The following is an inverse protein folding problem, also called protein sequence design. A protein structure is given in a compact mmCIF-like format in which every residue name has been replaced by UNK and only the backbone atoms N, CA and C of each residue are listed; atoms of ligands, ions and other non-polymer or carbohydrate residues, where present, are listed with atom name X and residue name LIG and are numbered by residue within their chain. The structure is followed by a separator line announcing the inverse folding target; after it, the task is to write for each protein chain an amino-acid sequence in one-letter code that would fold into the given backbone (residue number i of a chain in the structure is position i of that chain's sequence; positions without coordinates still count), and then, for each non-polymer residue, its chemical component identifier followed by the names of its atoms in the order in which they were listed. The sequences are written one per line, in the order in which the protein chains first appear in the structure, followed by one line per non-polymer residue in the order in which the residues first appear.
data_IF_306347363361
#
_entry.id   IF_306347363361
#
_cell.length_a   1.000
_cell.length_b   1.000
_cell.length_c   1.000
_cell.angle_alpha   90.00
_cell.angle_beta   90.00
_cell.angle_gamma   90.00
#
_symmetry.space_group_name_H-M   'P 1'
#
loop_
_entity.id
_entity.type
_entity.pdbx_description
1 polymer ?
#
# COMPACT_ATOMS: atom_id res chain seq x y z
N UNK A 1 2.12 60.33 -65.31
CA UNK A 1 3.98 59.61 -65.58
C UNK A 1 3.77 58.45 -64.68
N UNK A 2 4.35 57.62 -66.10
CA UNK A 2 4.80 56.31 -65.96
C UNK A 2 4.58 55.51 -64.52
N UNK A 3 3.33 54.11 -65.07
CA UNK A 3 3.37 53.01 -63.92
C UNK A 3 4.35 52.21 -64.35
N UNK A 4 4.67 51.77 -63.17
CA UNK A 4 5.60 50.51 -63.02
C UNK A 4 4.48 49.15 -62.55
N UNK A 5 5.03 48.08 -63.24
CA UNK A 5 3.73 46.58 -63.36
C UNK A 5 5.05 46.02 -62.29
N UNK A 6 5.17 45.69 -61.33
CA UNK A 6 5.55 44.12 -60.78
C UNK A 6 4.73 43.12 -60.90
N UNK A 7 5.38 42.18 -61.38
CA UNK A 7 4.86 40.69 -62.00
C UNK A 7 5.39 40.49 -61.03
N UNK A 8 3.75 39.39 -59.89
CA UNK A 8 3.96 38.41 -58.74
C UNK A 8 4.44 37.24 -59.48
N UNK A 9 5.60 36.72 -58.97
CA UNK A 9 5.26 34.88 -59.91
C UNK A 9 4.29 34.20 -58.60
N UNK A 10 3.23 33.91 -59.67
CA UNK A 10 2.66 32.39 -59.02
C UNK A 10 3.86 31.63 -58.59
N UNK A 11 3.70 31.55 -57.13
CA UNK A 11 3.67 29.82 -56.75
C UNK A 11 2.03 28.71 -56.75
N UNK A 12 2.77 28.27 -57.42
CA UNK A 12 1.64 26.95 -57.67
C UNK A 12 2.26 26.36 -56.08
N UNK A 13 0.55 26.49 -55.00
CA UNK A 13 0.21 25.56 -54.36
C UNK A 13 0.17 23.99 -54.36
N UNK A 14 1.30 23.39 -54.64
CA UNK A 14 0.83 21.86 -54.44
C UNK A 14 0.01 21.57 -53.22
N UNK A 15 -0.96 21.74 -53.15
CA UNK A 15 -1.92 21.05 -51.65
C UNK A 15 -1.53 19.30 -51.90
N UNK A 16 -0.77 18.61 -51.37
CA UNK A 16 -0.45 17.53 -51.08
C UNK A 16 -1.98 16.87 -49.91
N UNK A 17 -2.57 16.41 -50.47
CA UNK A 17 -3.75 15.95 -49.80
C UNK A 17 -2.75 14.75 -49.51
N UNK A 18 -2.79 14.54 -48.01
CA UNK A 18 -2.35 13.40 -47.39
C UNK A 18 -3.60 12.38 -47.14
N UNK A 19 -3.86 11.40 -48.37
CA UNK A 19 -4.76 10.42 -48.31
C UNK A 19 -4.07 9.97 -46.69
N UNK A 20 -4.86 10.40 -46.03
CA UNK A 20 -5.25 8.87 -44.38
C UNK A 20 -6.03 8.20 -44.85
N UNK A 21 -5.14 7.20 -45.92
CA UNK A 21 -5.91 5.61 -45.62
C UNK A 21 -5.92 5.16 -44.10
N UNK A 22 -7.01 5.53 -43.88
CA UNK A 22 -7.46 4.79 -42.79
C UNK A 22 -7.43 3.09 -43.06
N UNK A 23 -6.32 2.57 -43.24
CA UNK A 23 -6.59 1.14 -43.50
C UNK A 23 -6.88 0.54 -42.34
N UNK A 24 -8.42 0.17 -42.94
CA UNK A 24 -8.71 -1.01 -41.85
C UNK A 24 -8.57 -2.16 -41.77
N UNK A 25 -6.76 -2.34 -41.48
CA UNK A 25 -6.25 -3.41 -40.84
C UNK A 25 -7.51 -4.52 -40.09
N UNK A 26 -8.08 -5.31 -41.37
CA UNK A 26 -8.13 -6.31 -40.68
C UNK A 26 -7.31 -6.69 -39.73
N UNK A 27 -7.75 -7.53 -38.20
CA UNK A 27 -6.43 -7.27 -37.81
C UNK A 27 -6.46 -8.70 -37.97
N UNK A 28 -4.86 -9.04 -38.57
CA UNK A 28 -4.24 -10.35 -39.14
C UNK A 28 -4.32 -10.95 -37.80
N UNK A 29 -4.99 -12.01 -37.44
CA UNK A 29 -5.33 -13.17 -36.04
C UNK A 29 -4.68 -13.20 -35.27
N UNK A 30 -3.16 -12.63 -35.14
CA UNK A 30 -2.20 -12.73 -33.79
C UNK A 30 -3.06 -11.83 -32.64
N UNK A 31 -3.05 -12.70 -31.80
CA UNK A 31 -3.39 -12.54 -30.04
C UNK A 31 -2.73 -11.64 -29.67
N UNK A 32 -2.91 -10.69 -28.89
CA UNK A 32 -2.56 -9.17 -28.22
C UNK A 32 -1.41 -9.73 -27.23
N UNK A 33 -1.35 -11.01 -26.29
CA UNK A 33 -0.37 -11.58 -25.95
C UNK A 33 1.07 -12.12 -26.83
N UNK A 34 0.50 -12.41 -28.22
CA UNK A 34 1.35 -12.95 -29.25
C UNK A 34 1.72 -11.65 -29.08
N UNK A 35 1.61 -10.17 -29.68
CA UNK A 35 2.27 -9.67 -30.09
C UNK A 35 3.20 -8.97 -28.69
N UNK A 36 2.33 -8.78 -27.67
CA UNK A 36 2.69 -8.49 -26.39
C UNK A 36 4.58 -9.34 -26.15
N UNK A 37 4.81 -10.64 -26.29
CA UNK A 37 5.54 -11.27 -26.19
C UNK A 37 6.92 -11.17 -27.45
N UNK A 38 6.48 -10.78 -28.50
CA UNK A 38 7.36 -10.27 -29.50
C UNK A 38 7.64 -9.06 -29.26
N UNK A 39 7.37 -8.17 -28.80
CA UNK A 39 7.85 -6.37 -27.94
C UNK A 39 8.97 -7.03 -27.46
N UNK A 40 7.77 -7.86 -26.22
CA UNK A 40 9.48 -8.16 -24.82
C UNK A 40 10.25 -8.73 -25.44
N UNK A 41 10.33 -9.53 -26.08
CA UNK A 41 11.61 -10.68 -26.87
C UNK A 41 12.90 -9.22 -27.11
N UNK A 42 11.94 -8.83 -28.28
CA UNK A 42 12.57 -7.72 -28.71
C UNK A 42 13.12 -6.81 -28.20
N UNK A 43 12.70 -6.15 -27.31
CA UNK A 43 13.02 -5.21 -25.94
C UNK A 43 14.35 -5.90 -24.97
N UNK A 44 14.05 -6.46 -25.17
CA UNK A 44 15.08 -7.65 -23.72
C UNK A 44 15.91 -7.76 -24.75
N UNK A 45 16.52 -8.91 -25.89
CA UNK A 45 17.33 -8.84 -26.73
C UNK A 45 18.17 -8.01 -27.02
N UNK A 46 17.62 -5.94 -26.67
CA UNK A 46 18.51 -5.23 -27.44
C UNK A 46 18.97 -4.33 -25.57
N UNK A 47 18.47 -4.36 -24.68
CA UNK A 47 18.68 -3.87 -23.52
C UNK A 47 19.11 -4.72 -22.55
N UNK A 48 18.69 -5.97 -22.20
CA UNK A 48 19.01 -7.25 -21.95
C UNK A 48 19.56 -8.09 -22.32
N UNK A 49 20.62 -8.20 -22.80
CA UNK A 49 21.07 -9.16 -23.82
C UNK A 49 21.81 -10.82 -22.60
N UNK A 50 22.61 -10.52 -21.80
CA UNK A 50 23.10 -10.82 -21.18
C UNK A 50 22.46 -11.12 -19.74
N UNK A 51 20.93 -11.35 -19.59
CA UNK A 51 19.78 -11.19 -18.87
C UNK A 51 20.34 -12.99 -18.21
N UNK A 52 20.11 -13.48 -17.40
CA UNK A 52 19.83 -15.14 -17.07
C UNK A 52 18.76 -15.34 -16.63
N UNK A 53 18.08 -16.21 -17.50
CA UNK A 53 16.46 -16.64 -17.63
C UNK A 53 16.69 -17.99 -16.03
N UNK A 54 15.61 -17.57 -15.56
CA UNK A 54 14.99 -18.71 -14.61
C UNK A 54 14.07 -18.79 -14.17
N UNK A 55 13.25 -19.85 -14.79
CA UNK A 55 11.74 -20.77 -14.40
C UNK A 55 11.20 -19.37 -15.30
N UNK A 56 11.35 -18.55 -16.54
CA UNK A 56 10.62 -17.64 -17.16
C UNK A 56 10.55 -16.59 -16.56
N UNK A 57 11.84 -16.20 -15.96
CA UNK A 57 12.19 -14.35 -14.97
C UNK A 57 13.39 -14.39 -15.37
N UNK A 58 13.83 -12.86 -15.49
CA UNK A 58 15.24 -12.55 -16.55
C UNK A 58 15.88 -12.04 -14.90
N UNK A 59 17.10 -12.64 -14.68
CA UNK A 59 17.32 -11.96 -12.96
C UNK A 59 18.60 -10.94 -14.07
N UNK A 60 18.74 -9.99 -13.56
CA UNK A 60 19.74 -8.84 -14.06
C UNK A 60 20.81 -8.59 -13.05
N UNK A 61 20.06 -8.81 -11.74
CA UNK A 61 20.86 -8.52 -10.64
C UNK A 61 20.62 -9.30 -9.11
N UNK A 62 21.54 -10.21 -8.70
CA UNK A 62 21.57 -10.82 -7.25
C UNK A 62 22.41 -10.22 -6.30
N UNK A 63 22.23 -9.69 -4.85
CA UNK A 63 22.98 -9.64 -3.65
C UNK A 63 22.44 -10.57 -3.02
N UNK A 64 23.56 -11.38 -3.11
CA UNK A 64 22.90 -12.45 -1.65
C UNK A 64 22.15 -11.55 -0.37
N UNK A 65 21.25 -12.26 0.37
CA UNK A 65 21.52 -12.12 2.40
C UNK A 65 22.23 -13.19 2.91
N UNK A 66 22.24 -13.01 4.10
CA UNK A 66 22.54 -13.80 5.01
C UNK A 66 21.38 -14.27 5.97
N UNK A 67 20.45 -13.84 5.77
CA UNK A 67 19.42 -14.73 6.93
C UNK A 67 19.03 -15.80 6.72
N UNK A 68 17.56 -16.22 7.04
CA UNK A 68 17.29 -17.33 6.50
C UNK A 68 16.83 -17.13 5.29
N UNK A 69 16.21 -18.59 4.68
CA UNK A 69 16.22 -18.46 3.14
C UNK A 69 14.61 -18.32 2.81
N UNK A 70 13.75 -18.00 1.89
CA UNK A 70 12.99 -17.81 1.63
C UNK A 70 12.08 -19.22 0.77
N UNK A 71 10.67 -18.82 2.16
CA UNK A 71 10.16 -20.88 1.90
C UNK A 71 8.58 -20.35 1.72
N UNK A 72 8.68 -21.21 0.46
CA UNK A 72 7.14 -20.79 -0.48
C UNK A 72 5.95 -21.24 0.58
N UNK A 73 5.81 -21.95 1.81
CA UNK A 73 5.25 -22.37 1.95
C UNK A 73 4.86 -22.26 3.57
N UNK A 74 5.38 -20.81 3.99
CA UNK A 74 4.96 -19.53 5.13
C UNK A 74 4.06 -18.42 4.26
N UNK A 75 4.07 -18.75 3.14
CA UNK A 75 2.81 -17.60 2.97
C UNK A 75 2.37 -16.05 2.74
N UNK A 76 3.11 -15.73 3.72
CA UNK A 76 3.40 -14.21 3.89
C UNK A 76 5.23 -13.71 3.86
N UNK A 77 4.96 -12.78 3.41
CA UNK A 77 6.48 -12.43 2.83
C UNK A 77 6.13 -10.76 3.43
N UNK A 78 7.54 -10.42 3.86
CA UNK A 78 7.91 -8.89 4.12
C UNK A 78 9.35 -8.41 3.23
N UNK A 79 8.53 -7.40 2.41
CA UNK A 79 9.54 -7.18 1.69
C UNK A 79 9.46 -5.60 1.24
N UNK A 80 10.22 -4.89 1.23
CA UNK A 80 10.68 -3.76 0.40
C UNK A 80 10.84 -3.90 -1.51
N UNK A 81 10.10 -3.23 -1.91
CA UNK A 81 10.23 -3.01 -3.35
C UNK A 81 9.98 -2.05 -4.58
N UNK A 82 10.57 -1.76 -5.65
CA UNK A 82 10.40 -0.81 -6.79
C UNK A 82 9.88 -1.54 -7.73
N UNK A 83 8.74 -0.97 -8.82
CA UNK A 83 8.33 -1.65 -9.75
C UNK A 83 8.36 -0.69 -10.89
N UNK A 84 9.34 -1.07 -12.08
CA UNK A 84 9.41 0.24 -13.16
C UNK A 84 9.00 -0.43 -14.56
N UNK A 85 8.15 -0.30 -15.54
CA UNK A 85 7.88 -0.58 -16.55
C UNK A 85 9.47 -0.95 -17.92
N UNK A 86 8.92 -1.00 -18.64
CA UNK A 86 10.07 -1.37 -19.96
C UNK A 86 10.65 0.09 -20.29
N UNK A 87 10.33 0.91 -19.83
CA UNK A 87 10.74 2.23 -20.07
C UNK A 87 11.97 2.58 -19.20
N UNK A 88 11.22 2.70 -17.82
CA UNK A 88 12.26 2.83 -16.90
C UNK A 88 11.27 3.61 -15.78
N UNK A 89 10.16 4.03 -15.99
CA UNK A 89 9.34 4.49 -15.44
C UNK A 89 8.93 3.76 -14.35
N UNK A 90 8.86 4.65 -13.07
CA UNK A 90 8.20 3.92 -12.00
C UNK A 90 7.04 4.19 -11.47
N UNK A 91 6.69 3.04 -11.68
CA UNK A 91 5.35 2.49 -11.44
C UNK A 91 4.41 2.32 -10.01
N UNK A 92 5.42 1.65 -8.95
CA UNK A 92 5.34 1.94 -7.71
C UNK A 92 6.76 1.56 -7.10
N UNK A 93 6.53 2.07 -5.88
CA UNK A 93 8.08 2.13 -4.99
C UNK A 93 7.80 1.88 -3.36
N UNK A 94 8.49 1.43 -2.31
CA UNK A 94 8.33 1.09 -1.44
C UNK A 94 9.28 1.95 -0.39
N UNK A 95 10.29 2.79 -1.40
CA UNK A 95 11.74 3.04 -0.70
C UNK A 95 11.47 4.79 -0.75
N UNK A 96 11.73 5.17 0.21
CA UNK A 96 11.57 6.72 0.42
C UNK A 96 12.24 7.37 0.29
N UNK A 97 13.95 6.89 0.33
CA UNK A 97 15.04 7.70 -0.49
C UNK A 97 14.97 7.69 -1.87
N UNK A 98 14.32 6.89 -2.85
CA UNK A 98 13.96 6.43 -4.12
C UNK A 98 13.09 7.43 -4.34
N UNK A 99 11.73 7.70 -3.53
CA UNK A 99 10.80 8.49 -3.85
C UNK A 99 11.06 9.93 -3.88
N UNK A 100 12.06 10.56 -2.90
CA UNK A 100 12.68 11.90 -2.58
C UNK A 100 13.42 12.29 -3.63
N UNK A 101 14.45 11.07 -4.24
CA UNK A 101 15.22 11.11 -5.39
C UNK A 101 14.46 11.37 -7.01
N UNK A 102 13.17 11.06 -7.23
CA UNK A 102 12.04 10.82 -8.40
C UNK A 102 11.34 12.39 -7.87
N UNK A 103 11.56 13.14 -6.94
CA UNK A 103 10.71 14.33 -6.58
C UNK A 103 9.04 13.45 -6.48
N UNK A 104 8.89 12.23 -6.31
CA UNK A 104 7.55 11.81 -5.80
C UNK A 104 7.02 11.69 -4.80
N UNK A 105 7.76 11.81 -3.42
CA UNK A 105 8.09 11.62 -2.41
C UNK A 105 6.70 12.61 -1.16
N UNK A 106 6.01 11.86 -0.99
CA UNK A 106 4.69 12.35 0.30
C UNK A 106 4.80 11.63 1.05
N UNK A 107 5.10 12.75 2.24
CA UNK A 107 4.92 12.50 3.56
C UNK A 107 4.41 11.86 4.23
N UNK A 108 2.59 11.93 3.73
CA UNK A 108 1.43 10.94 4.33
C UNK A 108 1.36 9.43 3.67
N UNK A 109 1.88 9.40 2.63
CA UNK A 109 2.32 7.46 2.09
C UNK A 109 3.83 7.18 2.89
N UNK A 110 3.05 5.69 3.24
CA UNK A 110 3.98 5.11 3.48
C UNK A 110 4.76 4.03 3.31
N UNK A 111 6.43 4.27 3.23
CA UNK A 111 7.49 4.12 2.80
C UNK A 111 7.97 2.73 3.72
N UNK A 112 8.55 1.91 3.34
CA UNK A 112 8.97 0.76 4.05
C UNK A 112 8.46 -1.00 3.92
N UNK A 113 8.53 -1.80 4.56
CA UNK A 113 8.36 -2.92 4.69
C UNK A 113 6.57 -3.41 4.36
N UNK A 114 6.40 -4.07 2.97
CA UNK A 114 5.11 -4.46 3.05
C UNK A 114 4.87 -5.83 3.03
N UNK A 115 3.62 -6.36 3.52
CA UNK A 115 3.10 -7.30 4.08
C UNK A 115 2.85 -8.14 2.31
N UNK A 116 3.11 -8.66 1.95
CA UNK A 116 2.68 -9.90 0.60
C UNK A 116 2.59 -11.33 0.99
N UNK A 117 1.23 -11.41 0.62
CA UNK A 117 0.79 -13.04 0.21
C UNK A 117 1.91 -13.39 -0.63
N UNK A 118 2.24 -14.26 -0.84
CA UNK A 118 3.28 -15.04 -1.44
C UNK A 118 3.02 -16.70 -1.39
N UNK A 119 3.65 -17.63 -2.33
CA UNK A 119 2.98 -18.64 -2.76
C UNK A 119 2.09 -19.07 -3.67
N UNK A 120 1.86 -20.62 -3.95
CA UNK A 120 1.09 -21.01 -4.74
C UNK A 120 -0.62 -20.54 -4.82
N UNK A 121 -1.10 -19.88 -5.47
CA UNK A 121 -2.34 -18.91 -6.06
C UNK A 121 -2.25 -18.20 -4.95
N UNK A 122 -1.70 -17.48 -3.81
CA UNK A 122 -1.82 -16.27 -3.22
C UNK A 122 -1.31 -14.89 -3.99
N UNK A 123 -0.10 -15.23 -4.89
CA UNK A 123 0.37 -14.08 -5.82
C UNK A 123 1.06 -14.81 -7.17
N UNK A 124 0.99 -13.85 -8.13
CA UNK A 124 1.79 -14.16 -9.70
C UNK A 124 2.96 -14.93 -9.55
N UNK A 125 3.04 -16.08 -10.40
CA UNK A 125 4.38 -16.84 -10.29
C UNK A 125 5.57 -16.61 -10.59
N UNK A 126 5.71 -14.93 -11.37
CA UNK A 126 6.96 -14.26 -11.07
C UNK A 126 7.46 -14.05 -10.21
N UNK A 127 6.96 -13.53 -9.21
CA UNK A 127 7.17 -13.20 -7.76
C UNK A 127 7.63 -14.28 -6.87
N UNK A 128 6.58 -15.53 -6.79
CA UNK A 128 7.44 -16.38 -6.26
C UNK A 128 8.77 -17.10 -6.82
N UNK A 129 8.80 -17.33 -8.02
CA UNK A 129 10.14 -17.40 -8.89
C UNK A 129 11.38 -16.56 -8.33
N UNK A 130 10.92 -14.90 -8.14
CA UNK A 130 11.74 -14.22 -7.68
C UNK A 130 12.10 -14.15 -6.34
N UNK A 131 12.13 -14.26 -5.41
CA UNK A 131 12.06 -14.77 -4.29
C UNK A 131 12.48 -15.97 -3.92
N UNK A 132 12.37 -16.80 -4.93
CA UNK A 132 12.79 -18.34 -4.62
C UNK A 132 14.37 -18.30 -4.58
N UNK A 133 14.66 -19.12 -3.81
CA UNK A 133 16.58 -18.80 -3.26
C UNK A 133 17.16 -17.71 -2.98
N UNK A 134 16.82 -16.63 -2.45
CA UNK A 134 16.30 -15.58 -1.56
C UNK A 134 17.07 -15.96 -0.21
N UNK A 135 17.74 -15.08 0.46
CA UNK A 135 17.97 -15.47 1.73
C UNK A 135 17.43 -13.64 2.40
N UNK A 136 16.88 -13.58 3.61
CA UNK A 136 16.45 -12.72 4.12
C UNK A 136 17.27 -11.60 4.19
N UNK A 137 17.69 -10.35 4.12
CA UNK A 137 18.40 -9.30 3.62
C UNK A 137 19.08 -9.23 2.26
N UNK A 138 18.72 -10.17 1.32
CA UNK A 138 18.90 -10.22 0.06
C UNK A 138 17.74 -8.74 -1.02
N UNK A 139 18.95 -8.44 -1.91
CA UNK A 139 18.10 -7.88 -3.04
C UNK A 139 18.04 -8.49 -4.09
N UNK A 140 16.94 -8.48 -4.81
CA UNK A 140 17.24 -8.94 -6.41
C UNK A 140 16.46 -8.42 -7.13
N UNK A 141 16.96 -7.80 -8.55
CA UNK A 141 16.19 -7.26 -9.49
C UNK A 141 16.44 -8.31 -10.66
N UNK A 142 15.06 -8.50 -11.33
CA UNK A 142 14.44 -9.15 -11.90
C UNK A 142 13.23 -8.48 -13.14
N UNK A 143 13.59 -9.11 -14.25
CA UNK A 143 12.43 -8.59 -15.33
C UNK A 143 11.49 -9.83 -14.99
N UNK A 144 10.03 -9.52 -14.92
CA UNK A 144 8.83 -10.32 -14.83
C UNK A 144 7.82 -10.17 -15.98
N UNK A 145 8.50 -10.88 -16.82
CA UNK A 145 7.08 -11.09 -18.35
C UNK A 145 5.70 -10.78 -18.08
N UNK A 146 4.91 -10.27 -18.74
CA UNK A 146 3.69 -10.09 -18.88
C UNK A 146 2.88 -11.34 -18.33
N UNK A 147 3.31 -12.89 -19.10
CA UNK A 147 2.96 -14.19 -18.54
C UNK A 147 2.99 -14.65 -17.59
N UNK A 148 4.04 -14.20 -16.59
CA UNK A 148 4.12 -14.42 -15.33
C UNK A 148 3.57 -13.25 -14.00
N UNK A 149 2.95 -12.33 -14.49
CA UNK A 149 2.38 -11.51 -13.84
C UNK A 149 1.26 -11.93 -13.67
N UNK A 150 0.69 -12.72 -14.03
CA UNK A 150 -0.94 -13.12 -14.34
C UNK A 150 -1.05 -13.84 -12.70
N UNK A 151 -2.28 -13.68 -12.01
CA UNK A 151 -2.54 -14.58 -11.09
C UNK A 151 -3.41 -16.38 -11.59
N UNK A 152 -3.83 -16.14 -13.11
CA UNK A 152 -4.06 -17.11 -13.78
C UNK A 152 -2.72 -17.54 -13.99
N UNK A 153 -1.99 -18.99 -13.33
CA UNK A 153 -1.21 -19.70 -13.70
C UNK A 153 -1.36 -20.58 -14.73
N UNK A 154 -1.06 -20.07 -15.53
CA UNK A 154 -1.30 -21.27 -17.14
C UNK A 154 -0.18 -22.07 -17.28
N UNK A 155 -0.88 -23.49 -17.73
CA UNK A 155 -0.03 -25.00 -17.61
C UNK A 155 1.17 -24.54 -18.79
N UNK A 156 0.93 -23.46 -19.38
CA UNK A 156 2.41 -23.38 -20.75
C UNK A 156 1.92 -22.06 -21.01
N UNK A 157 3.11 -21.87 -21.35
CA UNK A 157 3.15 -20.19 -22.16
C UNK A 157 2.30 -19.92 -23.67
N UNK A 158 1.95 -21.30 -24.12
CA UNK A 158 1.29 -21.27 -25.41
C UNK A 158 -0.36 -21.33 -25.03
N UNK A 159 -0.74 -21.56 -24.00
CA UNK A 159 -1.74 -21.12 -23.63
C UNK A 159 -2.46 -19.60 -22.79
N UNK A 160 -1.37 -19.21 -22.56
CA UNK A 160 -1.29 -17.61 -22.27
C UNK A 160 -1.53 -16.85 -23.32
N UNK A 161 -0.93 -17.26 -24.53
CA UNK A 161 -0.84 -16.97 -25.91
C UNK A 161 -2.08 -16.83 -26.73
N UNK A 162 -2.85 -17.87 -26.21
CA UNK A 162 -4.16 -17.78 -26.73
C UNK A 162 -5.22 -16.90 -25.89
N UNK A 163 -4.85 -16.50 -25.07
CA UNK A 163 -5.77 -15.35 -24.24
C UNK A 163 -5.39 -13.95 -24.71
N UNK A 164 -6.29 -13.13 -24.39
CA UNK A 164 -5.71 -11.36 -23.97
C UNK A 164 -5.94 -10.80 -23.36
N UNK A 165 -4.37 -10.38 -22.57
CA UNK A 165 -4.54 -10.14 -20.90
C UNK A 165 -3.67 -7.96 -21.21
N UNK A 166 -4.12 -7.20 -20.41
CA UNK A 166 -3.45 -6.07 -20.60
C UNK A 166 -2.54 -5.88 -19.50
N UNK A 167 -1.76 -7.28 -18.87
CA UNK A 167 -1.11 -7.33 -17.52
C UNK A 167 0.22 -6.78 -18.46
N UNK A 168 1.68 -5.57 -18.00
CA UNK A 168 2.36 -5.26 -18.80
C UNK A 168 3.86 -6.60 -17.74
N UNK A 169 4.73 -6.20 -18.92
CA UNK A 169 5.72 -6.82 -17.97
C UNK A 169 6.48 -5.90 -17.42
N UNK A 170 7.37 -6.13 -15.97
CA UNK A 170 7.86 -4.72 -15.41
C UNK A 170 9.36 -5.73 -14.92
N UNK A 171 9.86 -4.92 -14.51
CA UNK A 171 11.43 -5.07 -13.48
C UNK A 171 11.14 -4.49 -12.15
N UNK A 172 11.34 -5.56 -11.19
CA UNK A 172 11.00 -5.58 -9.84
C UNK A 172 12.68 -5.57 -9.58
N UNK A 173 12.42 -4.80 -8.43
CA UNK A 173 13.87 -4.51 -7.69
C UNK A 173 13.20 -4.90 -5.92
N UNK A 174 13.68 -6.58 -5.33
CA UNK A 174 13.12 -6.76 -4.19
C UNK A 174 14.66 -6.79 -2.98
N UNK A 175 13.95 -6.27 -1.91
CA UNK A 175 14.34 -6.68 -0.51
C UNK A 175 13.85 -7.20 0.07
N UNK A 176 14.22 -8.48 0.09
CA UNK A 176 13.61 -9.63 1.04
C UNK A 176 14.11 -9.29 2.51
N UNK A 177 13.05 -9.25 3.59
CA UNK A 177 13.36 -8.61 4.84
C UNK A 177 12.57 -9.80 6.06
N UNK A 178 11.83 -10.94 5.60
CA UNK A 178 11.82 -11.78 5.82
C UNK A 178 10.44 -12.13 5.99
N UNK A 179 9.79 -13.44 6.66
CA UNK A 179 8.36 -14.16 6.59
C UNK A 179 7.75 -14.95 7.62
N UNK A 180 6.65 -15.40 7.68
CA UNK A 180 5.78 -15.70 8.72
C UNK A 180 4.92 -17.02 8.28
N UNK A 181 4.44 -17.64 8.45
CA UNK A 181 3.06 -18.31 8.41
C UNK A 181 2.39 -18.04 9.51
N UNK A 182 2.30 -17.28 10.05
CA UNK A 182 1.38 -16.36 11.36
C UNK A 182 1.37 -14.98 11.55
N UNK A 183 0.69 -14.24 10.56
CA UNK A 183 0.81 -12.95 10.32
C UNK A 183 0.36 -12.27 11.87
N UNK A 184 -0.81 -12.64 12.05
CA UNK A 184 -1.21 -12.70 13.79
C UNK A 184 -0.71 -12.64 14.60
N UNK A 185 -0.15 -13.89 14.82
CA UNK A 185 0.83 -14.16 15.90
C UNK A 185 2.09 -12.81 15.77
N UNK A 186 2.64 -12.88 14.71
CA UNK A 186 3.66 -11.72 14.25
C UNK A 186 3.36 -10.91 14.32
N UNK A 187 2.16 -9.85 14.42
CA UNK A 187 2.00 -9.12 14.91
C UNK A 187 1.52 -8.44 15.91
N UNK A 188 1.16 -9.56 16.85
CA UNK A 188 0.62 -9.11 18.06
C UNK A 188 1.92 -9.17 18.90
N UNK A 189 2.99 -9.35 18.43
CA UNK A 189 4.12 -9.35 19.24
C UNK A 189 4.80 -8.35 18.76
N UNK A 190 4.82 -7.77 17.79
CA UNK A 190 5.23 -6.00 17.59
C UNK A 190 4.47 -5.14 18.60
N UNK A 191 3.16 -5.32 18.25
CA UNK A 191 2.24 -4.11 19.16
C UNK A 191 2.64 -4.41 20.35
N UNK A 192 3.13 -6.00 21.02
CA UNK A 192 3.12 -6.23 22.50
C UNK A 192 4.54 -5.49 23.25
N UNK A 193 5.52 -5.40 22.17
CA UNK A 193 6.77 -4.72 21.67
C UNK A 193 6.54 -3.16 22.36
N UNK A 194 5.96 -2.68 21.38
CA UNK A 194 5.68 -1.38 21.15
C UNK A 194 4.97 -0.85 22.20
N UNK A 195 3.89 -1.64 23.00
CA UNK A 195 3.03 -1.22 23.71
C UNK A 195 3.79 -0.99 25.01
N UNK A 196 4.81 -2.17 24.97
CA UNK A 196 5.51 -2.12 26.66
C UNK A 196 6.58 -1.22 26.37
N UNK A 197 7.43 -1.08 25.32
CA UNK A 197 9.05 -0.03 25.55
C UNK A 197 7.94 1.44 25.81
N UNK A 198 6.62 1.82 25.21
CA UNK A 198 6.42 3.19 25.23
C UNK A 198 5.22 3.37 26.05
N UNK A 199 4.95 2.40 26.79
CA UNK A 199 3.52 2.62 27.76
C UNK A 199 3.73 2.03 29.18
N UNK A 200 4.86 1.02 29.02
CA UNK A 200 5.00 0.13 30.08
C UNK A 200 3.44 -0.68 30.40
N UNK A 201 2.72 -1.24 29.38
CA UNK A 201 1.72 -2.28 29.07
C UNK A 201 2.42 -3.48 28.40
N UNK A 202 2.31 -4.54 29.43
CA UNK A 202 2.04 -6.02 29.10
C UNK A 202 1.11 -6.94 28.37
N UNK A 203 -0.06 -6.11 28.81
CA UNK A 203 -1.33 -7.33 28.76
C UNK A 203 -2.49 -6.27 28.17
N UNK A 204 -3.41 -7.18 26.83
CA UNK A 204 -4.49 -6.53 26.14
C UNK A 204 -5.60 -6.21 27.00
N UNK A 205 -6.77 -5.99 26.80
CA UNK A 205 -8.10 -6.02 27.34
C UNK A 205 -8.69 -7.09 26.78
N UNK A 206 -8.63 -7.61 28.00
CA UNK A 206 -9.60 -9.53 28.40
C UNK A 206 -9.02 -9.83 26.38
N UNK A 207 -9.85 -10.76 26.10
CA UNK A 207 -10.20 -11.35 25.16
C UNK A 207 -9.74 -10.51 23.35
N UNK A 208 -9.94 -9.32 23.55
CA UNK A 208 -9.44 -8.42 22.71
C UNK A 208 -8.07 -8.30 22.57
N UNK A 209 -7.23 -8.58 21.10
CA UNK A 209 -6.02 -8.02 20.99
C UNK A 209 -5.83 -6.58 20.67
N UNK A 210 -6.24 -5.67 22.14
CA UNK A 210 -6.18 -4.45 22.01
C UNK A 210 -5.11 -3.90 23.27
N UNK A 211 -4.01 -3.42 23.04
CA UNK A 211 -2.94 -2.87 24.23
C UNK A 211 -3.89 -1.39 24.51
N UNK A 212 -3.91 -1.14 25.75
CA UNK A 212 -4.71 0.18 26.17
C UNK A 212 -3.71 0.63 27.37
N UNK A 213 -3.89 2.05 27.03
CA UNK A 213 -2.85 2.81 28.53
C UNK A 213 -3.86 3.72 28.90
N UNK A 214 -4.24 3.96 29.65
CA UNK A 214 -4.51 5.50 30.56
C UNK A 214 -4.01 6.43 31.15
N UNK A 215 -3.33 7.67 30.36
CA UNK A 215 -2.63 8.60 31.03
C UNK A 215 -3.58 9.56 32.05
N UNK A 216 -4.98 9.31 33.02
CA UNK A 216 -5.65 9.97 33.36
C UNK A 216 -5.52 9.38 35.00
N UNK A 217 -5.25 9.79 35.85
CA UNK A 217 -5.34 9.64 37.61
C UNK A 217 -6.70 9.69 38.10
N UNK A 218 -7.34 9.11 38.49
CA UNK A 218 -8.48 9.13 38.65
C UNK A 218 -8.58 8.80 40.63
N UNK A 219 -8.76 9.62 41.18
CA UNK A 219 -8.58 10.16 42.86
C UNK A 219 -9.82 9.17 43.41
N UNK A 220 -10.53 8.91 42.62
CA UNK A 220 -11.73 7.93 43.40
C UNK A 220 -12.11 6.96 41.96
N UNK A 221 -12.57 5.96 42.33
CA UNK A 221 -13.08 4.79 41.34
C UNK A 221 -13.82 5.40 40.34
N UNK A 222 -13.55 5.13 38.89
CA UNK A 222 -13.77 5.38 37.94
C UNK A 222 -15.21 5.45 37.27
N UNK A 223 -16.20 6.40 37.31
CA UNK A 223 -17.69 6.17 36.73
C UNK A 223 -17.05 5.53 35.00
N UNK A 224 -18.42 4.38 34.72
CA UNK A 224 -18.67 3.37 33.60
C UNK A 224 -19.69 4.61 33.01
N UNK A 225 -19.30 4.30 31.69
CA UNK A 225 -19.87 5.54 30.59
C UNK A 225 -21.54 4.81 30.97
N UNK A 226 -22.61 5.47 31.22
CA UNK A 226 -24.04 5.22 30.97
C UNK A 226 -23.97 4.26 29.35
N UNK A 227 -24.60 3.67 29.10
CA UNK A 227 -25.48 3.32 27.36
C UNK A 227 -26.40 3.93 27.18
N UNK A 228 -26.64 4.41 25.89
CA UNK A 228 -27.56 5.21 25.21
C UNK A 228 -26.84 6.42 25.15
N UNK A 229 -25.86 6.83 25.82
CA UNK A 229 -25.69 8.21 25.93
C UNK A 229 -24.64 8.82 24.84
N UNK A 230 -24.24 10.00 24.90
CA UNK A 230 -23.79 11.06 24.38
C UNK A 230 -22.28 11.75 24.77
N UNK A 231 -21.14 11.03 23.98
CA UNK A 231 -20.17 11.97 24.47
C UNK A 231 -19.05 12.23 23.69
N UNK A 232 -18.54 13.04 23.60
CA UNK A 232 -17.15 13.92 23.07
C UNK A 232 -15.48 13.90 23.00
N UNK A 233 -15.28 13.45 21.99
CA UNK A 233 -14.09 12.93 22.08
C UNK A 233 -13.40 13.44 21.11
N UNK A 234 -12.31 14.61 21.25
CA UNK A 234 -10.82 14.13 20.46
C UNK A 234 -10.37 13.47 20.56
N UNK A 235 -9.20 12.72 18.74
CA UNK A 235 -8.96 11.53 19.00
C UNK A 235 -7.67 12.09 17.71
N UNK A 236 -6.77 11.08 17.96
CA UNK A 236 -5.46 11.46 16.66
C UNK A 236 -5.22 9.48 16.70
N UNK A 237 -5.53 9.44 15.23
CA UNK A 237 -5.01 8.05 14.36
C UNK A 237 -3.56 7.63 13.96
N UNK A 238 -2.90 7.31 14.00
CA UNK A 238 -1.47 6.58 13.56
C UNK A 238 -1.26 5.52 13.45
N UNK A 239 -0.51 5.21 12.35
CA UNK A 239 0.49 3.64 11.93
C UNK A 239 1.37 3.32 13.09
N UNK A 240 1.47 2.08 13.79
CA UNK A 240 2.56 2.27 14.60
C UNK A 240 3.72 2.32 13.94
N UNK A 241 3.74 1.88 12.66
CA UNK A 241 5.24 1.57 11.56
C UNK A 241 5.95 2.29 12.06
N UNK A 242 5.42 3.81 11.49
CA UNK A 242 6.02 5.08 11.54
C UNK A 242 5.66 6.09 11.77
N UNK A 243 4.84 5.78 12.74
CA UNK A 243 4.06 7.47 13.51
C UNK A 243 3.42 7.69 13.22
N UNK A 244 3.36 7.74 11.71
CA UNK A 244 2.55 9.20 11.16
C UNK A 244 0.86 8.77 11.02
N UNK A 245 0.57 10.16 11.56
CA UNK A 245 -0.75 10.59 11.72
C UNK A 245 -1.35 10.04 10.25
N UNK A 246 -2.90 10.11 10.83
CA UNK A 246 -3.60 9.70 9.04
C UNK A 246 -5.23 10.04 9.18
N UNK A 247 -5.25 10.33 10.52
CA UNK A 247 -6.42 11.20 11.16
C UNK A 247 -6.45 11.59 12.23
N UNK A 248 -7.36 13.06 12.52
CA UNK A 248 -7.23 13.64 13.68
C UNK A 248 -8.10 14.77 13.88
N UNK A 249 -8.66 14.67 15.05
CA UNK A 249 -10.21 15.88 15.37
C UNK A 249 -8.83 17.11 15.79
N UNK A 250 -7.77 17.51 15.70
CA UNK A 250 -7.21 18.95 16.34
C UNK A 250 -6.11 18.78 14.78
N UNK A 251 -6.97 20.04 14.66
CA UNK A 251 -5.93 21.02 13.77
C UNK A 251 -4.54 21.28 13.37
N UNK A 252 -3.91 21.85 14.72
CA UNK A 252 -2.05 21.36 14.38
C UNK A 252 -1.81 20.48 14.68
N UNK A 253 -2.24 19.28 15.01
CA UNK A 253 -1.46 17.99 15.05
C UNK A 253 -1.77 17.77 13.26
N UNK A 254 -2.96 18.16 12.81
CA UNK A 254 -3.32 17.79 11.31
C UNK A 254 -1.98 18.85 10.11
N UNK A 255 -2.30 20.05 10.73
CA UNK A 255 -1.30 20.99 9.97
C UNK A 255 0.45 19.93 10.02
N UNK A 256 0.87 19.52 11.32
CA UNK A 256 1.89 18.86 11.68
C UNK A 256 2.49 17.70 10.66
N UNK A 257 1.83 16.82 11.19
CA UNK A 257 1.61 15.76 9.83
C UNK A 257 1.04 15.82 8.11
N UNK A 258 0.95 17.36 8.06
CA UNK A 258 0.40 17.54 6.42
C UNK A 258 -0.38 16.86 5.91
N UNK A 259 -1.79 16.78 6.82
CA UNK A 259 -2.70 16.05 6.41
C UNK A 259 -4.06 17.07 7.07
N UNK A 260 -3.88 18.05 7.33
CA UNK A 260 -4.43 19.14 6.85
C UNK A 260 -5.57 19.39 5.69
N UNK A 261 -7.19 19.73 6.23
CA UNK A 261 -7.91 20.14 4.83
C UNK A 261 -8.49 21.26 5.33
N UNK A 262 -8.80 22.52 4.56
CA UNK A 262 -10.01 23.22 4.93
C UNK A 262 -11.23 23.09 5.03
N UNK A 263 -11.45 21.94 4.50
CA UNK A 263 -12.84 21.56 3.73
C UNK A 263 -13.34 20.42 5.37
N UNK A 264 -12.01 20.11 6.08
CA UNK A 264 -12.41 19.28 7.25
C UNK A 264 -13.26 20.24 8.91
N UNK A 265 -13.70 19.87 9.15
CA UNK A 265 -13.77 20.16 10.59
C UNK A 265 -12.79 19.84 11.51
N UNK A 266 -12.71 20.73 12.59
CA UNK A 266 -11.20 20.40 13.44
C UNK A 266 -12.04 20.95 14.59
N UNK A 267 -12.68 20.03 15.29
CA UNK A 267 -13.25 19.88 16.56
C UNK A 267 -13.62 18.07 17.23
N UNK A 268 -13.99 18.42 18.53
CA UNK A 268 -14.49 16.99 19.14
C UNK A 268 -15.20 16.67 18.33
N UNK A 269 -15.98 15.37 18.17
CA UNK A 269 -16.53 14.85 17.49
C UNK A 269 -17.70 13.76 18.63
N UNK A 270 -18.60 13.65 17.90
CA UNK A 270 -19.85 12.86 18.75
C UNK A 270 -19.47 11.32 18.33
N UNK A 271 -19.81 11.11 20.06
CA UNK A 271 -20.00 9.27 20.06
C UNK A 271 -21.10 8.99 20.54
N UNK A 272 -22.01 7.91 19.67
CA UNK A 272 -23.18 7.60 20.25
C UNK A 272 -22.49 6.34 21.11
N UNK A 273 -22.82 6.29 22.37
CA UNK A 273 -22.16 5.42 23.30
C UNK A 273 -23.15 4.20 23.26
N UNK A 274 -23.03 2.99 23.34
CA UNK A 274 -23.69 1.86 23.36
C UNK A 274 -22.88 0.69 24.50
N UNK A 275 -23.65 -0.29 25.24
CA UNK A 275 -23.63 -0.81 25.79
C UNK A 275 -22.95 -2.40 25.03
N UNK A 276 -22.85 -2.81 24.25
CA UNK A 276 -21.98 -3.62 22.73
C UNK A 276 -20.90 -2.60 22.36
N UNK A 277 -19.37 -2.42 22.34
CA UNK A 277 -18.88 -2.22 21.55
C UNK A 277 -19.07 -1.96 19.66
N UNK A 278 -19.38 -2.92 19.19
CA UNK A 278 -19.84 -3.40 17.82
C UNK A 278 -20.70 -1.91 17.54
N UNK A 279 -21.53 -1.49 18.56
CA UNK A 279 -22.63 -0.46 18.32
C UNK A 279 -22.42 0.78 19.13
N UNK A 280 -20.98 0.99 19.01
CA UNK A 280 -20.63 2.45 19.04
C UNK A 280 -20.40 2.83 17.84
N UNK A 281 -20.24 4.21 17.35
CA UNK A 281 -20.89 4.96 16.18
C UNK A 281 -19.95 6.76 16.71
N UNK A 282 -18.93 6.83 15.81
CA UNK A 282 -18.75 8.35 15.50
C UNK A 282 -19.65 9.35 14.08
N UNK A 283 -20.40 10.50 15.22
CA UNK A 283 -20.70 10.94 14.20
C UNK A 283 -22.12 9.73 13.59
N UNK A 284 -22.43 9.35 13.80
CA UNK A 284 -24.03 7.99 13.75
C UNK A 284 -23.49 6.83 12.48
N UNK A 285 -22.06 6.84 12.55
CA UNK A 285 -21.32 6.17 11.56
C UNK A 285 -20.28 5.41 12.15
N UNK A 286 -20.26 3.63 11.79
CA UNK A 286 -19.38 2.56 12.57
C UNK A 286 -18.34 2.96 12.30
N UNK A 287 -17.29 2.75 13.39
CA UNK A 287 -15.85 2.41 13.39
C UNK A 287 -15.27 1.03 13.42
N UNK A 288 -14.05 1.16 12.88
CA UNK A 288 -13.65 0.18 13.17
C UNK A 288 -13.38 -0.45 14.44
N UNK A 289 -13.35 -1.97 14.59
CA UNK A 289 -13.56 -2.64 15.83
C UNK A 289 -12.61 -2.68 16.80
N UNK A 290 -11.11 -2.14 16.95
CA UNK A 290 -10.06 -1.70 17.41
C UNK A 290 -10.32 -0.73 18.12
N UNK A 291 -10.84 0.40 17.53
CA UNK A 291 -11.76 1.90 17.66
C UNK A 291 -12.13 1.85 18.85
N UNK A 292 -13.66 0.72 18.49
CA UNK A 292 -15.02 0.75 19.72
C UNK A 292 -14.33 0.12 20.86
N UNK A 293 -13.58 -1.00 20.53
CA UNK A 293 -13.02 -1.87 22.17
C UNK A 293 -11.76 -1.11 22.79
N UNK A 294 -11.30 -0.44 22.34
CA UNK A 294 -10.52 1.15 22.96
C UNK A 294 -11.42 1.77 23.65
N UNK A 295 -12.64 2.72 23.17
CA UNK A 295 -13.35 3.67 23.43
C UNK A 295 -14.34 3.03 24.59
N UNK A 296 -14.49 1.21 24.49
CA UNK A 296 -15.47 1.06 25.72
C UNK A 296 -14.80 0.57 26.85
N UNK A 297 -13.27 0.44 26.55
CA UNK A 297 -12.75 0.62 28.21
C UNK A 297 -11.68 1.89 28.64
N UNK A 298 -12.70 2.87 27.98
CA UNK A 298 -12.70 4.47 28.97
C UNK A 298 -13.52 4.64 29.67
N UNK A 299 -13.47 5.46 30.57
CA UNK A 299 -14.55 6.37 31.54
C UNK A 299 -14.19 7.85 30.92
N UNK A 300 -15.36 8.17 31.97
CA UNK A 300 -15.73 9.58 31.22
C UNK A 300 -14.76 10.65 31.93
N UNK A 301 -14.35 11.22 30.91
CA UNK A 301 -13.28 12.66 31.22
C UNK A 301 -11.59 11.90 30.94
N UNK A 302 -11.52 10.90 30.56
CA UNK A 302 -10.17 10.13 30.63
C UNK A 302 -10.05 10.59 29.51
N UNK A 303 -8.20 10.64 29.20
CA UNK A 303 -7.04 9.96 28.47
C UNK A 303 -6.47 8.40 28.26
N UNK A 304 -6.64 8.33 26.84
CA UNK A 304 -5.91 7.27 26.79
C UNK A 304 -5.20 7.17 25.30
N UNK A 305 -4.59 6.07 25.44
CA UNK A 305 -4.41 5.44 24.07
C UNK A 305 -4.31 3.60 23.79
N UNK A 306 -4.75 3.56 22.65
CA UNK A 306 -5.01 2.02 22.54
C UNK A 306 -4.17 1.63 21.22
N UNK A 307 -3.95 0.37 20.95
CA UNK A 307 -3.05 -0.01 19.67
C UNK A 307 -3.75 -1.81 19.46
N UNK A 308 -4.05 -1.36 18.21
CA UNK A 308 -4.89 -2.99 17.76
C UNK A 308 -4.13 -3.21 16.29
N UNK A 309 -4.30 -4.50 16.10
CA UNK A 309 -4.04 -4.90 14.62
C UNK A 309 -4.62 -4.66 13.36
N UNK A 310 -4.49 -5.01 12.44
CA UNK A 310 -5.05 -4.85 11.21
C UNK A 310 -6.45 -5.81 11.07
N UNK A 311 -6.49 -6.75 11.22
CA UNK A 311 -7.71 -7.22 11.64
C UNK A 311 -9.05 -6.74 12.64
N UNK A 312 -8.54 -6.17 13.28
CA UNK A 312 -9.62 -5.07 14.14
C UNK A 312 -9.28 -3.40 13.92
N UNK A 313 -8.83 -3.28 12.37
CA UNK A 313 -8.64 -2.24 11.60
C UNK A 313 -9.43 -2.28 10.21
N UNK A 314 -8.21 -2.12 9.44
CA UNK A 314 -8.59 -2.00 7.79
C UNK A 314 -8.59 -3.03 6.87
N UNK A 315 -7.91 -4.27 7.44
CA UNK A 315 -8.03 -5.60 7.21
C UNK A 315 -6.60 -5.71 6.46
N UNK A 316 -7.11 -6.17 5.20
CA UNK A 316 -5.76 -7.03 4.17
C UNK A 316 -5.85 -5.74 3.04
N UNK A 317 -6.72 -4.76 3.07
CA UNK A 317 -6.96 -3.42 2.14
C UNK A 317 -6.61 -2.45 2.55
N UNK A 318 -6.08 -1.89 3.63
CA UNK A 318 -6.03 -0.61 3.94
C UNK A 318 -6.58 -0.14 3.76
N UNK A 319 -6.61 1.77 3.92
CA UNK A 319 -7.87 2.99 3.34
C UNK A 319 -6.54 3.93 2.43
N UNK A 320 -7.27 3.91 0.95
CA UNK A 320 -6.44 4.56 0.44
C UNK A 320 -5.04 5.02 0.72
N UNK A 321 -4.15 6.19 0.26
CA UNK A 321 -2.63 5.65 0.58
C UNK A 321 -1.83 6.00 1.95
N UNK A 322 -2.99 6.33 2.91
CA UNK A 322 -2.46 6.56 4.06
C UNK A 322 -2.60 5.33 5.22
N UNK A 323 -3.18 4.67 4.93
CA UNK A 323 -3.62 3.20 5.98
C UNK A 323 -3.03 2.28 4.81
N UNK A 324 -1.55 1.53 4.95
CA UNK A 324 -1.61 0.71 3.89
C UNK A 324 -2.32 -0.89 4.03
N UNK A 325 -2.33 -2.28 3.61
CA UNK A 325 -2.85 -3.33 4.24
C UNK A 325 -1.93 -4.18 5.31
N UNK A 326 -2.73 -4.43 6.20
CA UNK A 326 -1.95 -5.11 7.13
C UNK A 326 -1.24 -4.29 8.44
N UNK A 327 -2.17 -3.35 8.12
CA UNK A 327 -0.79 -1.85 9.16
C UNK A 327 -1.89 -1.87 10.52
N UNK A 328 -1.06 -2.14 11.64
CA UNK A 328 -1.49 -1.82 12.79
C UNK A 328 -1.56 -0.20 12.78
N UNK A 329 -2.74 -0.16 14.17
CA UNK A 329 -3.40 1.31 14.23
C UNK A 329 -2.93 1.77 16.03
N UNK A 330 -2.63 3.04 16.61
CA UNK A 330 -2.80 3.63 17.39
C UNK A 330 -3.81 4.55 16.98
N UNK A 331 -4.48 4.69 18.01
CA UNK A 331 -5.15 5.91 18.55
C UNK A 331 -5.34 6.71 19.74
N UNK A 332 -4.56 7.98 20.31
CA UNK A 332 -5.01 8.32 21.11
C UNK A 332 -5.87 9.70 21.36
N UNK A 333 -7.09 9.15 22.46
CA UNK A 333 -7.97 9.56 23.15
C UNK A 333 -8.63 10.15 23.67
N UNK A 334 -8.83 11.65 24.05
CA UNK A 334 -9.30 12.29 25.10
C UNK A 334 -10.80 12.30 25.00
N UNK A 335 -11.34 11.89 25.84
CA UNK A 335 -12.84 12.26 26.35
C UNK A 335 -13.02 13.72 26.82
N UNK A 336 -13.39 14.77 26.34
CA UNK A 336 -14.14 15.93 26.42
C UNK A 336 -15.48 16.37 26.55
N UNK A 337 -15.51 17.00 27.69
CA UNK A 337 -17.01 18.23 27.87
C UNK A 337 -17.50 18.28 26.19
N UNK A 338 -18.91 18.23 26.38
CA UNK A 338 -19.88 18.64 25.28
C UNK A 338 -19.32 20.44 24.85
N UNK A 339 -18.57 20.77 23.27
CA UNK A 339 -18.26 21.56 23.07
C UNK A 339 -19.13 23.14 23.28
#
# INVERSE_FOLDING_TARGET
MKAMKHILPRLALLSVAALLAVSCHKSTGEGANVALKRQFDAWRAIHYPAAVEKDGIYILEDTPGNGPAWNKNLGITFMTYTMRDLDGDVAYNTDEQWAKQLGKWNQTYYYGPQVVPTGKDATYAGLDILLDGMREGGVRTAIIPSWMMTYNRYDSLDKYLETSTDTPSMIYTVTFLGQTDNLKEYEYRLMKEYASEKWDVADTLGTAAVFFKSFTHFDEEPVEMPNDTTVYINYTGRRISDGQVFDTTVADTAKFYNIYSPSKTYAPVMINWAEEAKSIKLDGNSVVSGFSYGLKAMHAGEKASFVFGYDLGYGTSGSGSLIPAYAALQFDVEMVPEP
#
